data_IF_501178172711
#
_entry.id   IF_501178172711
#
_cell.length_a   1.000
_cell.length_b   1.000
_cell.length_c   1.000
_cell.angle_alpha   90.00
_cell.angle_beta   90.00
_cell.angle_gamma   90.00
#
_symmetry.space_group_name_H-M   'P 1'
#
loop_
_entity.id
_entity.type
_entity.pdbx_description
1 polymer ?
#
# COMPACT_ATOMS: atom_id res chain seq x y z
N UNK A 1 -18.21 8.37 8.16
CA UNK A 1 -19.09 8.32 7.33
C UNK A 1 -18.70 6.57 7.45
N UNK A 2 -19.37 5.57 8.03
CA UNK A 2 -19.32 3.90 7.99
C UNK A 2 -19.38 3.87 5.70
N UNK A 3 -18.42 2.87 5.48
CA UNK A 3 -18.57 2.56 4.42
C UNK A 3 -19.78 1.73 3.98
N UNK A 4 -20.51 1.04 4.81
CA UNK A 4 -22.40 0.95 4.70
C UNK A 4 -22.81 1.50 4.20
N UNK A 5 -22.79 2.59 5.20
CA UNK A 5 -23.94 3.81 5.09
C UNK A 5 -23.25 4.51 4.26
N UNK A 6 -22.07 5.31 3.28
CA UNK A 6 -21.96 5.64 2.31
C UNK A 6 -22.49 5.02 0.96
N UNK A 7 -22.02 2.96 0.96
CA UNK A 7 -22.67 2.46 -0.14
C UNK A 7 -23.52 2.63 -0.44
N UNK A 8 -24.94 2.43 1.06
CA UNK A 8 -26.43 2.77 1.35
C UNK A 8 -26.78 4.07 0.30
N UNK A 9 -25.68 5.25 0.64
CA UNK A 9 -26.84 6.44 0.26
C UNK A 9 -26.42 6.52 -1.45
N UNK A 10 -25.56 6.05 -1.73
CA UNK A 10 -24.75 5.55 -3.10
C UNK A 10 -26.38 5.28 -4.49
N UNK A 11 -26.66 3.88 -3.44
CA UNK A 11 -27.81 3.35 -4.03
C UNK A 11 -29.08 4.07 -4.40
N UNK A 12 -29.00 4.65 -3.12
CA UNK A 12 -30.17 5.68 -3.11
C UNK A 12 -30.23 6.97 -3.81
N UNK A 13 -29.14 7.77 -4.54
CA UNK A 13 -28.83 8.48 -5.27
C UNK A 13 -28.78 7.72 -6.57
N UNK A 14 -28.46 6.75 -6.72
CA UNK A 14 -28.36 6.37 -8.08
C UNK A 14 -29.41 5.51 -8.26
N UNK A 15 -30.69 5.28 -7.48
CA UNK A 15 -31.69 4.88 -8.11
C UNK A 15 -32.64 5.14 -9.38
N UNK A 16 -32.63 6.06 -9.92
CA UNK A 16 -33.33 6.96 -10.67
C UNK A 16 -32.34 6.80 -12.32
N UNK A 17 -32.69 6.83 -13.23
CA UNK A 17 -31.83 6.33 -14.96
C UNK A 17 -31.58 7.61 -14.87
N UNK A 18 -32.10 8.60 -14.70
CA UNK A 18 -31.18 10.07 -14.73
C UNK A 18 -30.25 10.66 -14.29
N UNK A 19 -30.00 10.02 -13.03
CA UNK A 19 -29.32 10.46 -11.49
C UNK A 19 -28.24 11.34 -11.48
N UNK A 20 -27.79 11.10 -13.12
CA UNK A 20 -26.15 11.59 -13.55
C UNK A 20 -26.65 13.41 -14.53
N UNK A 21 -27.92 13.41 -14.72
CA UNK A 21 -28.34 14.37 -14.82
C UNK A 21 -28.64 15.75 -14.03
N UNK A 22 -28.77 15.23 -12.78
CA UNK A 22 -29.03 15.43 -11.65
C UNK A 22 -27.66 15.94 -11.16
N UNK A 23 -27.01 17.35 -11.06
CA UNK A 23 -25.76 17.76 -10.74
C UNK A 23 -25.60 17.26 -9.46
N UNK A 24 -26.70 17.65 -8.32
CA UNK A 24 -26.39 17.41 -7.37
C UNK A 24 -26.34 16.06 -6.69
N UNK A 25 -26.84 15.08 -6.99
CA UNK A 25 -26.91 13.94 -7.09
C UNK A 25 -25.76 12.93 -7.67
N UNK A 26 -25.13 13.45 -8.46
CA UNK A 26 -23.79 13.18 -9.55
C UNK A 26 -22.35 13.68 -7.95
N UNK A 27 -22.62 15.12 -8.05
CA UNK A 27 -21.61 15.39 -7.15
C UNK A 27 -21.75 14.61 -5.89
N UNK A 28 -22.51 14.72 -5.04
CA UNK A 28 -22.49 13.31 -4.12
C UNK A 28 -22.52 12.12 -4.16
N UNK A 29 -22.46 11.42 -4.76
CA UNK A 29 -21.92 10.19 -5.52
C UNK A 29 -20.40 10.11 -5.51
N UNK A 30 -20.17 10.98 -6.44
CA UNK A 30 -18.60 11.15 -6.77
C UNK A 30 -17.76 11.25 -5.94
N UNK A 31 -18.55 12.59 -4.59
CA UNK A 31 -17.68 12.71 -3.43
C UNK A 31 -17.45 11.55 -2.34
N UNK A 32 -18.90 10.45 -2.39
CA UNK A 32 -18.86 9.38 -1.88
C UNK A 32 -17.93 8.59 -1.90
N UNK A 33 -17.59 8.26 -3.65
CA UNK A 33 -17.17 7.30 -4.15
C UNK A 33 -15.58 7.37 -4.12
N UNK A 34 -15.16 8.91 -3.85
CA UNK A 34 -13.56 9.63 -3.46
C UNK A 34 -13.52 9.24 -2.34
N UNK A 35 -14.17 9.49 -1.40
CA UNK A 35 -13.69 9.32 0.41
C UNK A 35 -14.13 7.64 0.56
N UNK A 36 -14.75 6.36 -0.46
CA UNK A 36 -14.21 5.14 -0.25
C UNK A 36 -12.67 4.62 -0.92
N UNK A 37 -12.58 5.06 -2.06
CA UNK A 37 -11.59 4.91 -3.12
C UNK A 37 -10.38 5.46 -2.20
N UNK A 38 -10.35 6.50 -1.76
CA UNK A 38 -9.20 7.14 -1.05
C UNK A 38 -8.28 6.67 0.14
N UNK A 39 -8.87 5.18 0.41
CA UNK A 39 -8.38 4.50 1.37
C UNK A 39 -7.31 3.23 0.67
N UNK A 40 -6.69 3.77 -0.44
CA UNK A 40 -5.41 2.71 -0.67
C UNK A 40 -4.58 3.33 -0.11
N UNK A 41 -3.85 2.60 1.11
CA UNK A 41 -3.00 3.23 2.64
C UNK A 41 -2.14 3.59 1.52
N UNK A 42 -2.13 4.64 1.81
CA UNK A 42 -0.49 5.34 1.27
C UNK A 42 0.40 4.63 2.26
N UNK A 43 1.27 3.79 2.32
CA UNK A 43 2.01 3.15 3.13
C UNK A 43 2.40 3.94 3.90
N UNK A 44 2.28 4.13 5.14
CA UNK A 44 2.51 5.26 5.86
C UNK A 44 3.88 5.36 6.82
N UNK A 45 4.73 3.97 6.21
CA UNK A 45 6.34 4.30 6.58
C UNK A 45 6.70 3.19 6.01
N UNK A 46 8.39 4.09 5.45
CA UNK A 46 8.82 3.21 4.54
C UNK A 46 9.09 2.20 5.53
N UNK A 47 9.26 1.08 4.94
CA UNK A 47 9.14 -0.54 5.88
C UNK A 47 10.16 -0.61 5.74
N UNK A 48 11.01 -0.80 6.93
CA UNK A 48 12.31 -1.24 7.44
C UNK A 48 12.61 -2.36 6.65
N UNK A 49 13.51 -2.54 6.29
CA UNK A 49 13.62 -4.22 5.36
C UNK A 49 15.43 -4.67 6.05
N UNK A 50 15.64 -6.16 6.49
CA UNK A 50 16.66 -6.44 6.60
C UNK A 50 17.11 -7.50 5.77
N UNK A 51 18.77 -7.22 5.25
CA UNK A 51 19.08 -8.46 4.58
C UNK A 51 19.91 -9.12 5.75
N UNK A 52 19.92 -10.69 5.38
CA UNK A 52 20.02 -11.70 5.52
C UNK A 52 20.66 -12.23 5.05
N UNK A 53 22.31 -13.44 5.69
CA UNK A 53 22.47 -14.01 4.63
C UNK A 53 22.98 -15.43 5.52
N UNK A 54 22.21 -16.44 5.30
CA UNK A 54 21.89 -17.23 6.38
C UNK A 54 21.11 -17.25 7.60
N UNK A 55 22.36 -17.38 8.72
CA UNK A 55 21.47 -17.38 10.07
C UNK A 55 21.91 -15.82 10.50
N UNK A 56 22.66 -14.73 9.67
CA UNK A 56 22.94 -13.45 10.21
C UNK A 56 22.38 -12.25 9.41
N UNK A 57 22.16 -11.12 10.31
CA UNK A 57 21.53 -10.25 9.61
C UNK A 57 22.99 -9.09 9.35
N UNK A 58 23.29 -9.25 7.92
CA UNK A 58 23.88 -8.00 7.39
C UNK A 58 24.01 -6.29 7.36
N UNK A 59 22.70 -5.88 7.33
CA UNK A 59 22.66 -4.53 7.03
C UNK A 59 20.92 -4.68 7.09
N UNK A 60 20.35 -3.67 8.09
CA UNK A 60 19.06 -2.61 7.95
C UNK A 60 18.77 -1.99 8.06
N UNK A 61 17.68 -1.37 7.33
CA UNK A 61 17.82 0.11 6.69
C UNK A 61 16.47 0.09 5.89
N UNK A 62 15.53 1.65 5.29
CA UNK A 62 15.10 1.72 4.40
C UNK A 62 15.61 1.31 3.00
N UNK A 63 14.29 1.15 2.07
CA UNK A 63 14.87 -0.08 0.31
C UNK A 63 15.81 1.31 -0.02
N UNK A 64 15.90 2.50 0.14
CA UNK A 64 16.99 3.64 -0.35
C UNK A 64 18.38 3.48 0.01
N UNK A 65 18.37 3.41 1.48
CA UNK A 65 19.47 2.84 2.53
C UNK A 65 20.36 1.93 1.84
N UNK A 66 19.56 0.47 1.79
CA UNK A 66 19.78 -0.84 0.49
C UNK A 66 20.03 -0.42 0.01
N UNK A 67 19.50 0.22 -1.18
CA UNK A 67 20.18 0.32 -2.73
C UNK A 67 21.11 1.10 -2.64
N UNK A 68 21.59 2.11 -1.70
CA UNK A 68 22.96 2.82 -1.89
C UNK A 68 24.07 1.87 -1.27
N UNK A 69 23.93 0.64 -0.51
CA UNK A 69 24.80 0.15 0.12
C UNK A 69 24.64 -1.19 -0.41
N UNK A 70 23.83 -1.86 -1.42
CA UNK A 70 24.02 -2.99 -2.24
C UNK A 70 23.85 -3.11 -3.86
N UNK A 71 23.89 -1.60 -4.22
CA UNK A 71 23.62 -1.05 -5.42
C UNK A 71 22.39 -2.10 -6.59
N UNK A 72 21.64 -2.41 -5.31
CA UNK A 72 20.40 -2.76 -6.17
C UNK A 72 19.07 -1.71 -6.42
N UNK A 73 18.35 -1.99 -6.97
CA UNK A 73 17.04 -0.73 -6.87
C UNK A 73 16.26 -1.16 -6.24
N UNK A 74 15.39 0.32 -5.33
CA UNK A 74 14.72 0.38 -4.65
C UNK A 74 13.25 -1.02 -5.08
N UNK A 75 12.86 -0.71 -6.34
CA UNK A 75 12.33 -1.78 -6.07
C UNK A 75 12.38 -3.20 -6.46
N UNK A 76 13.61 -3.48 -6.62
CA UNK A 76 13.77 -5.16 -6.56
C UNK A 76 14.23 -5.44 -5.38
N UNK A 77 14.76 -4.71 -4.23
CA UNK A 77 14.74 -4.87 -2.72
C UNK A 77 13.12 -5.37 -2.15
N UNK A 78 12.14 -4.13 -2.47
CA UNK A 78 10.64 -4.85 -2.27
C UNK A 78 10.18 -5.40 -2.53
N UNK A 79 10.30 -6.19 -4.35
CA UNK A 79 9.95 -7.60 -4.72
C UNK A 79 10.50 -8.39 -3.95
N UNK A 80 11.60 -8.60 -3.50
CA UNK A 80 12.67 -9.84 -2.78
C UNK A 80 12.20 -9.72 -1.53
N UNK A 81 11.68 -8.38 -0.90
CA UNK A 81 11.50 -8.32 0.49
C UNK A 81 9.72 -8.80 0.70
N UNK A 82 8.81 -8.86 -0.62
CA UNK A 82 8.09 -9.59 -0.85
C UNK A 82 7.55 -10.71 -1.01
N UNK A 83 8.59 -11.68 -2.23
CA UNK A 83 8.50 -13.02 -2.27
C UNK A 83 8.89 -13.61 -1.21
N UNK A 84 10.31 -13.17 -0.29
CA UNK A 84 10.96 -13.59 0.55
C UNK A 84 12.38 -14.47 0.09
N UNK A 85 12.31 -14.01 -1.61
CA UNK A 85 13.82 -14.77 -2.32
C UNK A 85 15.17 -14.40 -1.41
N UNK A 86 15.88 -15.70 -1.93
CA UNK A 86 16.79 -15.53 -1.62
C UNK A 86 17.66 -15.59 -3.14
N UNK A 87 18.91 -14.75 -3.01
CA UNK A 87 19.30 -13.96 -4.14
C UNK A 87 20.83 -15.18 -4.02
N UNK A 88 20.92 -15.30 -5.44
CA UNK A 88 22.62 -15.98 -6.08
C UNK A 88 23.47 -16.01 -5.19
N UNK A 89 23.58 -15.22 -4.03
CA UNK A 89 24.79 -14.14 -3.37
C UNK A 89 24.11 -14.93 -1.66
N UNK A 90 22.83 -16.24 -1.88
CA UNK A 90 22.30 -16.32 -0.76
C UNK A 90 21.78 -15.26 0.76
N UNK A 91 22.07 -14.02 -0.23
CA UNK A 91 20.94 -13.19 1.14
C UNK A 91 19.54 -13.03 0.80
N UNK A 92 18.75 -12.94 1.77
CA UNK A 92 17.73 -13.07 1.97
C UNK A 92 16.80 -11.46 2.38
N UNK A 93 15.92 -10.98 1.95
CA UNK A 93 15.28 -9.37 2.19
C UNK A 93 14.07 -10.05 2.83
N UNK A 94 14.33 -9.30 4.16
CA UNK A 94 12.77 -9.47 4.93
C UNK A 94 12.20 -8.16 5.54
N UNK A 95 11.37 -7.94 5.67
CA UNK A 95 10.69 -6.47 6.18
C UNK A 95 10.76 -7.03 7.76
N UNK A 96 10.99 -5.80 8.61
CA UNK A 96 11.23 -5.68 9.79
C UNK A 96 9.53 -5.06 10.13
N UNK A 97 8.54 -5.68 10.91
CA UNK A 97 7.60 -5.47 11.82
C UNK A 97 7.94 -4.71 12.90
N UNK A 98 7.75 -3.05 12.28
CA UNK A 98 8.02 -2.25 13.31
C UNK A 98 6.42 -2.92 13.67
N UNK A 99 6.08 -3.01 14.60
CA UNK A 99 5.11 -3.16 15.64
C UNK A 99 4.38 -1.63 16.05
N UNK A 100 3.46 -1.15 15.41
CA UNK A 100 3.06 0.08 15.37
C UNK A 100 2.36 -0.22 16.71
N UNK A 101 2.36 0.06 17.55
CA UNK A 101 1.76 -0.06 18.98
C UNK A 101 0.43 1.17 19.07
#
# INVERSE_FOLDING_TARGET
>A
MDKKSAMKRIIELTYSEDWQNDKEAASEVMRLGKSMWAEKSKRKTPRKIAIWHGDRILVTGTAEQLSEITGLSKNIIWDRAKNMDIDSKGRQFRYVEEKIC
#
